data_IF_071173099306
#
_entry.id   IF_071173099306
#
_cell.length_a   1.000
_cell.length_b   1.000
_cell.length_c   1.000
_cell.angle_alpha   90.00
_cell.angle_beta   90.00
_cell.angle_gamma   90.00
#
_symmetry.space_group_name_H-M   'P 1'
#
loop_
_entity.id
_entity.type
_entity.pdbx_description
1 polymer ?
#
# COMPACT_ATOMS: atom_id res chain seq x y z
N UNK A 1 -44.83 30.74 23.79
CA UNK A 1 -43.85 30.75 23.88
C UNK A 1 -43.10 29.88 22.74
N UNK A 2 -42.42 30.58 21.30
CA UNK A 2 -41.75 29.14 20.47
C UNK A 2 -40.77 28.75 20.94
N UNK A 3 -40.62 27.85 20.90
CA UNK A 3 -39.36 27.26 21.65
C UNK A 3 -38.48 27.03 20.32
N UNK A 4 -37.25 27.86 20.85
CA UNK A 4 -36.22 28.06 19.99
C UNK A 4 -35.77 26.38 20.16
N UNK A 5 -36.04 25.75 18.68
CA UNK A 5 -34.57 24.93 18.48
C UNK A 5 -33.27 25.01 18.62
N UNK A 6 -32.89 24.26 19.64
CA UNK A 6 -31.70 24.46 19.93
C UNK A 6 -30.47 23.51 18.72
N UNK A 7 -30.72 23.93 17.84
CA UNK A 7 -29.91 23.47 17.20
C UNK A 7 -28.37 22.60 17.39
N UNK A 8 -28.28 21.43 17.20
CA UNK A 8 -26.82 20.78 17.93
C UNK A 8 -25.93 21.84 17.59
N UNK A 9 -24.76 22.12 18.32
CA UNK A 9 -24.11 22.85 17.71
C UNK A 9 -22.84 22.15 17.11
N UNK A 10 -23.09 20.72 17.27
CA UNK A 10 -22.38 20.07 16.66
C UNK A 10 -23.21 19.28 15.49
N UNK A 11 -24.04 19.51 15.20
CA UNK A 11 -24.79 18.91 13.96
C UNK A 11 -24.04 19.09 12.43
N UNK A 12 -23.29 19.77 12.43
CA UNK A 12 -22.74 20.21 11.08
C UNK A 12 -21.22 19.57 11.31
N UNK A 13 -21.14 18.97 12.75
CA UNK A 13 -19.44 18.83 12.93
C UNK A 13 -19.80 17.33 12.65
N UNK A 14 -21.08 16.56 12.94
CA UNK A 14 -21.57 15.37 12.77
C UNK A 14 -21.78 14.90 11.85
N UNK A 15 -22.40 15.67 10.67
CA UNK A 15 -22.67 15.56 9.02
C UNK A 15 -20.93 15.32 8.50
N UNK A 16 -20.49 15.95 8.82
CA UNK A 16 -19.11 16.45 7.86
C UNK A 16 -18.32 15.20 8.58
N UNK A 17 -17.90 15.09 9.60
CA UNK A 17 -17.46 13.91 10.45
C UNK A 17 -18.00 11.89 9.99
N UNK A 18 -19.49 12.11 9.40
CA UNK A 18 -20.06 11.30 9.14
C UNK A 18 -19.23 10.72 7.78
N UNK A 19 -19.77 12.00 6.78
CA UNK A 19 -19.65 12.01 5.11
C UNK A 19 -18.45 11.48 4.68
N UNK A 20 -16.79 12.04 5.87
CA UNK A 20 -15.56 12.13 5.79
C UNK A 20 -15.85 10.37 6.07
N UNK A 21 -16.11 9.90 6.92
CA UNK A 21 -16.24 8.39 7.81
C UNK A 21 -17.14 7.32 6.36
N UNK A 22 -17.83 7.95 6.05
CA UNK A 22 -18.05 6.85 4.88
C UNK A 22 -17.62 6.79 3.47
N UNK A 23 -17.08 8.41 3.02
CA UNK A 23 -16.16 8.53 1.89
C UNK A 23 -14.76 7.97 2.43
N UNK A 24 -14.39 7.29 3.45
CA UNK A 24 -13.15 6.73 3.34
C UNK A 24 -13.52 4.91 3.43
N UNK A 25 -14.66 4.80 3.47
CA UNK A 25 -15.34 3.39 3.78
C UNK A 25 -15.21 2.92 5.36
N UNK A 26 -14.93 3.95 6.39
CA UNK A 26 -15.13 3.41 7.85
C UNK A 26 -13.03 3.16 7.80
N UNK A 27 -12.85 3.50 6.98
CA UNK A 27 -11.07 2.98 7.41
C UNK A 27 -10.36 4.04 8.20
N UNK A 28 -10.81 5.23 8.25
CA UNK A 28 -10.02 6.68 9.22
C UNK A 28 -10.55 6.26 10.38
N UNK A 29 -10.03 6.13 11.40
CA UNK A 29 -9.99 6.66 12.84
C UNK A 29 -10.19 8.49 12.84
N UNK A 30 -10.52 8.71 14.63
CA UNK A 30 -10.71 9.91 14.27
C UNK A 30 -9.35 10.75 14.34
N UNK A 31 -7.89 10.11 14.38
CA UNK A 31 -6.96 11.05 13.58
C UNK A 31 -6.60 11.30 12.02
N UNK A 32 -7.33 10.42 11.55
CA UNK A 32 -7.01 10.77 10.17
C UNK A 32 -8.58 11.65 9.32
N UNK A 33 -9.47 11.20 10.35
CA UNK A 33 -10.86 12.03 9.95
C UNK A 33 -10.38 13.47 10.27
N UNK A 34 -9.77 14.16 11.70
CA UNK A 34 -9.43 15.34 12.23
C UNK A 34 -8.25 16.01 10.80
N UNK A 35 -7.42 14.91 10.24
CA UNK A 35 -6.52 15.33 9.76
C UNK A 35 -7.19 16.06 8.06
N UNK A 36 -7.93 15.39 7.95
CA UNK A 36 -8.90 15.67 6.63
C UNK A 36 -9.65 16.51 6.63
N UNK A 37 -10.49 16.79 7.59
CA UNK A 37 -10.81 18.48 8.05
C UNK A 37 -9.78 19.42 8.04
N UNK A 38 -8.66 19.21 8.70
CA UNK A 38 -7.57 20.21 8.47
C UNK A 38 -7.04 20.31 7.05
N UNK A 39 -7.09 19.76 6.47
CA UNK A 39 -6.86 19.52 5.03
C UNK A 39 -7.84 20.21 4.20
N UNK A 40 -8.86 20.51 4.51
CA UNK A 40 -10.11 20.93 4.13
C UNK A 40 -10.42 22.53 4.59
N UNK A 41 -9.48 22.94 5.50
CA UNK A 41 -9.36 24.21 6.07
C UNK A 41 -10.20 24.68 7.38
N UNK A 42 -10.50 23.57 7.68
CA UNK A 42 -11.14 23.24 9.48
C UNK A 42 -10.53 23.33 10.46
N UNK A 43 -10.97 24.31 10.96
CA UNK A 43 -10.21 24.52 13.07
C UNK A 43 -11.01 23.94 13.73
N UNK A 44 -10.64 22.77 14.27
CA UNK A 44 -11.38 21.59 15.08
C UNK A 44 -10.49 20.62 15.87
N UNK A 45 -10.79 20.69 16.96
CA UNK A 45 -9.51 20.16 18.34
C UNK A 45 -9.62 18.29 17.73
N UNK A 46 -8.81 17.77 17.76
CA UNK A 46 -8.89 16.04 17.61
C UNK A 46 -9.64 15.03 18.49
N UNK A 47 -9.78 15.64 19.58
CA UNK A 47 -10.23 15.34 20.86
C UNK A 47 -12.46 15.59 20.95
N UNK A 48 -12.35 16.71 19.85
CA UNK A 48 -13.75 16.79 19.89
C UNK A 48 -14.29 16.10 18.54
N UNK A 49 -13.37 15.76 17.67
CA UNK A 49 -13.38 14.80 16.22
C UNK A 49 -13.60 13.34 17.26
N UNK A 50 -13.04 12.77 18.05
CA UNK A 50 -13.19 11.48 18.84
C UNK A 50 -14.19 11.78 19.39
N UNK A 51 -14.68 12.82 20.17
CA UNK A 51 -16.26 12.78 20.91
C UNK A 51 -17.24 12.72 19.77
N UNK A 52 -17.52 13.35 19.30
CA UNK A 52 -18.64 12.84 17.65
C UNK A 52 -18.08 11.77 17.38
N UNK A 53 -17.23 11.27 16.91
CA UNK A 53 -16.86 9.73 16.30
C UNK A 53 -17.83 8.80 17.20
N UNK A 54 -17.65 8.90 18.47
CA UNK A 54 -17.89 7.97 19.80
C UNK A 54 -19.67 8.39 20.02
N UNK A 55 -19.88 9.66 20.12
CA UNK A 55 -21.40 9.71 19.93
C UNK A 55 -22.26 9.33 18.70
N UNK A 56 -21.87 9.09 17.82
CA UNK A 56 -22.25 8.28 16.59
C UNK A 56 -21.88 7.39 15.99
N UNK A 57 -21.43 6.55 17.25
CA UNK A 57 -20.61 5.09 17.33
C UNK A 57 -19.85 4.60 15.88
N UNK A 58 -19.46 5.41 15.35
CA UNK A 58 -18.08 5.59 14.70
C UNK A 58 -16.85 5.03 14.55
N UNK A 59 -16.90 3.46 14.72
CA UNK A 59 -15.98 2.67 14.90
C UNK A 59 -15.14 2.16 14.05
N UNK A 60 -13.23 2.53 14.00
CA UNK A 60 -12.72 1.66 13.22
C UNK A 60 -12.19 0.40 13.23
N UNK A 61 -13.20 -0.38 12.93
CA UNK A 61 -13.12 -1.66 13.74
C UNK A 61 -12.06 -2.76 12.43
N UNK A 62 -11.28 -2.14 11.51
CA UNK A 62 -10.01 -3.02 11.03
C UNK A 62 -8.33 -2.96 11.34
N UNK A 63 -8.74 -3.70 12.95
CA UNK A 63 -7.46 -4.11 13.11
C UNK A 63 -7.53 -5.72 13.44
N UNK A 64 -7.14 -6.16 12.40
CA UNK A 64 -7.17 -8.04 12.93
C UNK A 64 -5.40 -8.55 12.64
N UNK A 65 -4.54 -9.06 13.20
CA UNK A 65 -3.62 -9.60 12.95
C UNK A 65 -3.62 -10.64 12.79
N UNK A 66 -2.93 -11.39 11.14
CA UNK A 66 -2.65 -12.56 11.20
C UNK A 66 -1.47 -13.21 9.82
N UNK A 67 -0.90 -14.01 9.90
CA UNK A 67 0.34 -14.26 9.79
C UNK A 67 0.78 -14.41 7.86
N UNK A 68 2.09 -14.85 7.83
CA UNK A 68 2.88 -14.22 6.34
C UNK A 68 3.04 -15.04 5.75
N UNK A 69 2.83 -14.74 4.57
CA UNK A 69 3.67 -15.43 3.12
C UNK A 69 4.81 -15.85 3.33
N UNK A 70 5.48 -16.44 2.51
CA UNK A 70 6.89 -17.26 2.88
C UNK A 70 7.42 -17.34 1.44
N UNK A 71 8.03 -17.18 0.46
CA UNK A 71 8.27 -17.47 -0.64
C UNK A 71 9.75 -18.34 -0.81
N UNK A 72 10.47 -18.33 -0.01
CA UNK A 72 11.77 -18.62 0.15
C UNK A 72 11.86 -20.12 -0.51
N UNK A 73 12.29 -20.72 -1.70
CA UNK A 73 12.85 -22.02 -2.05
C UNK A 73 14.53 -21.96 -2.15
N UNK A 74 15.31 -21.37 -1.25
CA UNK A 74 16.84 -21.96 -1.32
C UNK A 74 16.93 -20.58 -1.94
N UNK A 75 18.71 -21.43 -2.50
CA UNK A 75 19.74 -20.48 -3.83
C UNK A 75 19.30 -21.32 -4.66
N UNK A 76 18.34 -20.02 -5.24
CA UNK A 76 18.19 -20.77 -6.93
C UNK A 76 18.77 -20.04 -7.76
N UNK A 77 19.06 -18.59 -7.50
CA UNK A 77 20.30 -17.99 -8.70
C UNK A 77 21.30 -16.90 -7.86
N UNK A 78 21.22 -15.76 -8.81
CA UNK A 78 22.42 -15.06 -8.18
C UNK A 78 21.94 -14.12 -7.31
N UNK A 79 22.55 -14.17 -6.38
CA UNK A 79 22.04 -12.84 -5.37
C UNK A 79 22.89 -11.63 -5.41
N UNK A 80 22.08 -10.42 -5.98
CA UNK A 80 22.35 -9.09 -5.79
C UNK A 80 22.87 -8.56 -4.46
N UNK A 81 24.23 -7.64 -4.57
CA UNK A 81 24.29 -6.76 -3.30
C UNK A 81 23.33 -6.03 -3.08
N UNK A 82 23.22 -5.72 -1.60
CA UNK A 82 22.16 -4.68 -1.01
C UNK A 82 22.92 -3.33 -1.22
N UNK A 83 22.08 -2.55 -2.30
CA UNK A 83 22.44 -1.08 -2.28
C UNK A 83 21.29 -0.21 -1.98
N UNK A 84 20.13 -0.86 -1.74
CA UNK A 84 19.31 0.16 -1.23
C UNK A 84 19.94 0.25 0.74
N UNK A 85 20.49 -0.60 1.34
CA UNK A 85 20.67 -0.44 2.84
C UNK A 85 20.24 0.16 3.68
N UNK A 86 19.11 0.14 3.83
CA UNK A 86 17.77 0.80 4.83
C UNK A 86 17.53 1.93 4.07
N UNK A 87 18.10 2.66 3.28
CA UNK A 87 18.06 3.90 2.63
C UNK A 87 17.02 4.10 1.94
N UNK A 88 15.15 4.71 2.67
CA UNK A 88 14.21 4.42 2.46
C UNK A 88 13.79 5.71 1.53
N UNK A 89 14.50 6.48 2.35
CA UNK A 89 14.36 8.06 1.62
C UNK A 89 15.06 8.48 0.43
N UNK A 90 14.33 8.96 -0.93
CA UNK A 90 15.10 8.96 -1.56
C UNK A 90 14.25 10.76 -1.97
N UNK A 91 14.81 11.86 -2.66
CA UNK A 91 14.88 13.06 -2.58
C UNK A 91 14.48 12.96 -4.17
N UNK A 92 14.53 11.89 -5.24
CA UNK A 92 13.95 12.31 -6.01
C UNK A 92 13.03 11.23 -6.49
N UNK A 93 11.86 10.87 -7.48
CA UNK A 93 11.09 10.46 -8.07
C UNK A 93 11.81 9.14 -8.73
N UNK A 94 11.41 8.03 -8.68
CA UNK A 94 11.94 6.59 -9.80
C UNK A 94 13.85 6.53 -9.64
N UNK A 95 14.20 6.80 -8.60
CA UNK A 95 15.41 6.27 -8.04
C UNK A 95 15.46 5.74 -7.21
N UNK A 96 14.72 5.10 -6.58
CA UNK A 96 14.78 4.09 -5.55
C UNK A 96 13.33 3.05 -5.74
N UNK A 97 13.06 2.00 -6.07
CA UNK A 97 11.46 1.06 -6.27
C UNK A 97 11.79 0.32 -5.24
N UNK A 98 10.90 -0.29 -4.67
CA UNK A 98 10.73 -1.59 -3.87
C UNK A 98 9.77 -2.52 -4.63
N UNK A 99 9.64 -3.61 -4.58
CA UNK A 99 9.25 -4.44 -5.00
C UNK A 99 8.91 -5.67 -4.45
N UNK A 100 7.55 -6.68 -4.09
CA UNK A 100 7.05 -7.77 -2.84
C UNK A 100 6.20 -8.59 -4.07
N UNK A 101 6.02 -9.67 -3.15
CA UNK A 101 4.76 -10.33 -3.65
C UNK A 101 4.07 -10.74 -2.45
N UNK A 102 2.80 -10.85 -2.58
CA UNK A 102 1.59 -10.79 -1.40
C UNK A 102 0.80 -11.99 -2.17
N UNK A 103 -0.15 -12.67 -0.84
CA UNK A 103 -1.10 -13.68 -1.59
C UNK A 103 -2.40 -13.43 -0.47
N UNK A 104 -3.39 -13.42 -1.28
CA UNK A 104 -4.62 -13.32 -0.44
C UNK A 104 -5.53 -14.80 -0.82
N UNK A 105 -6.39 -15.05 0.10
CA UNK A 105 -7.50 -16.27 0.15
C UNK A 105 -9.04 -16.19 -0.92
N UNK A 106 -8.96 -16.32 -1.73
CA UNK A 106 -10.25 -15.95 -2.50
C UNK A 106 -11.59 -17.39 -1.89
N UNK A 107 -12.75 -17.38 -2.29
CA UNK A 107 -13.43 -18.31 -2.12
C UNK A 107 -12.94 -19.55 -3.22
N UNK A 108 -13.89 -21.09 -2.74
CA UNK A 108 -13.21 -22.11 -3.89
C UNK A 108 -11.91 -22.39 -3.43
N UNK A 109 -11.40 -22.05 -2.29
CA UNK A 109 -9.47 -22.16 -1.85
C UNK A 109 -8.90 -22.02 -3.12
N UNK A 110 -9.29 -20.92 -4.18
CA UNK A 110 -8.31 -19.96 -5.27
C UNK A 110 -7.57 -18.75 -4.19
N UNK A 111 -6.22 -18.87 -4.86
CA UNK A 111 -5.59 -17.55 -3.94
C UNK A 111 -5.69 -16.55 -5.55
N UNK A 112 -5.27 -15.16 -4.90
CA UNK A 112 -4.88 -14.14 -5.82
C UNK A 112 -3.50 -13.69 -4.97
N UNK A 113 -2.41 -13.33 -5.85
CA UNK A 113 -1.25 -13.42 -6.05
C UNK A 113 -1.24 -11.70 -6.32
N UNK A 114 -0.05 -10.63 -5.46
CA UNK A 114 -0.20 -9.21 -6.37
C UNK A 114 1.23 -8.94 -5.91
N UNK A 115 1.63 -8.55 -7.16
CA UNK A 115 3.19 -7.60 -7.29
C UNK A 115 3.11 -6.69 -7.48
N UNK A 116 3.07 -5.92 -6.20
CA UNK A 116 3.42 -3.93 -6.59
C UNK A 116 4.46 -3.38 -6.94
N UNK A 117 4.83 -2.48 -7.54
CA UNK A 117 6.18 -1.72 -7.75
C UNK A 117 6.01 -0.25 -6.52
N UNK A 118 6.63 -0.27 -5.99
CA UNK A 118 6.69 1.23 -5.59
C UNK A 118 7.62 2.20 -5.83
N UNK A 119 7.54 3.42 -5.93
CA UNK A 119 8.45 4.53 -5.34
C UNK A 119 8.60 5.18 -4.50
N UNK A 120 9.91 4.69 -3.41
CA UNK A 120 10.01 5.38 -2.55
C UNK A 120 10.07 7.03 -2.12
N UNK A 121 9.87 7.68 -2.77
CA UNK A 121 9.88 9.01 -3.01
C UNK A 121 8.39 9.40 -2.63
N UNK A 122 7.52 9.01 -2.71
CA UNK A 122 6.13 9.71 -2.60
C UNK A 122 5.63 8.41 -1.90
N UNK A 123 6.41 7.03 -1.98
CA UNK A 123 5.42 5.65 -1.68
C UNK A 123 4.15 5.01 -2.55
N UNK A 124 4.21 5.83 -4.06
CA UNK A 124 3.24 5.66 -4.42
C UNK A 124 3.25 3.87 -5.50
N UNK A 125 2.22 3.39 -5.64
CA UNK A 125 2.06 2.04 -6.53
C UNK A 125 2.33 2.68 -7.89
N UNK A 126 3.59 2.45 -8.45
CA UNK A 126 3.64 3.10 -10.11
C UNK A 126 3.26 2.00 -10.86
N UNK A 127 3.55 0.56 -10.06
CA UNK A 127 2.53 -0.31 -11.29
C UNK A 127 2.88 -1.88 -10.54
N UNK A 128 1.51 -2.61 -11.15
CA UNK A 128 1.33 -3.91 -10.36
C UNK A 128 0.34 -5.04 -11.51
N UNK A 129 0.89 -6.24 -10.87
CA UNK A 129 0.03 -7.58 -11.94
C UNK A 129 -0.80 -8.23 -10.49
N UNK A 130 -1.40 -8.94 -11.28
CA UNK A 130 -2.53 -9.79 -10.50
C UNK A 130 -2.64 -11.53 -10.95
N UNK A 131 -2.38 -12.60 -10.28
CA UNK A 131 -2.45 -13.79 -11.00
C UNK A 131 -2.98 -14.41 -10.19
N UNK A 132 -3.69 -15.85 -10.51
CA UNK A 132 -3.96 -16.97 -9.51
C UNK A 132 -3.07 -17.86 -9.46
N UNK A 133 -1.46 -17.64 -9.98
CA UNK A 133 -0.29 -18.17 -9.12
C UNK A 133 0.95 -16.93 -9.66
N UNK A 134 1.52 -17.64 -8.39
CA UNK A 134 3.29 -16.78 -7.97
C UNK A 134 3.76 -17.35 -9.46
N UNK A 135 3.80 -16.82 -10.52
CA UNK A 135 4.82 -17.04 -11.96
C UNK A 135 5.65 -16.49 -11.82
N UNK A 136 7.18 -16.28 -12.75
CA UNK A 136 7.56 -15.48 -13.35
C UNK A 136 6.89 -14.15 -13.72
N UNK A 137 6.45 -14.97 -14.76
CA UNK A 137 5.69 -14.01 -15.92
C UNK A 137 5.10 -13.23 -15.27
N UNK A 138 4.03 -13.45 -14.53
CA UNK A 138 3.54 -12.27 -13.51
C UNK A 138 4.14 -11.38 -12.90
N UNK A 139 4.96 -11.40 -12.46
CA UNK A 139 6.21 -10.87 -11.66
C UNK A 139 7.48 -9.67 -12.71
N UNK A 140 7.30 -10.58 -13.60
CA UNK A 140 7.74 -10.15 -14.94
C UNK A 140 7.09 -8.46 -15.39
N UNK A 141 5.87 -9.08 -15.46
CA UNK A 141 4.50 -8.26 -16.05
C UNK A 141 4.13 -6.62 -15.41
N UNK A 142 4.33 -7.14 -13.95
CA UNK A 142 4.39 -5.31 -13.02
C UNK A 142 5.59 -4.71 -13.59
N UNK A 143 7.11 -5.69 -13.48
CA UNK A 143 8.11 -4.57 -14.00
C UNK A 143 8.08 -4.03 -15.44
N UNK A 144 7.48 -5.30 -16.52
CA UNK A 144 6.80 -4.62 -17.64
C UNK A 144 6.00 -3.11 -17.79
N UNK A 145 5.18 -3.18 -16.96
CA UNK A 145 3.73 -1.50 -16.80
C UNK A 145 5.08 -0.72 -16.46
N UNK A 146 6.50 -0.82 -15.45
CA UNK A 146 6.81 0.13 -14.86
C UNK A 146 8.28 0.91 -15.77
N UNK A 147 8.59 -0.19 -16.88
CA UNK A 147 9.61 -0.07 -17.31
C UNK A 147 9.53 1.48 -18.17
N UNK A 148 8.49 1.24 -19.40
CA UNK A 148 8.71 2.66 -20.01
C UNK A 148 8.49 4.19 -19.19
N UNK A 149 7.67 4.13 -18.00
CA UNK A 149 7.94 4.99 -16.88
C UNK A 149 9.20 5.39 -16.52
N UNK A 150 9.90 4.34 -16.47
CA UNK A 150 11.31 4.56 -15.62
C UNK A 150 12.15 5.68 -17.05
N UNK A 151 11.78 4.81 -18.40
CA UNK A 151 12.91 5.07 -19.68
C UNK A 151 12.44 6.94 -19.46
N UNK A 152 11.18 6.97 -20.03
CA UNK A 152 10.39 8.17 -19.98
C UNK A 152 10.57 9.46 -18.72
N UNK A 153 10.53 9.01 -17.62
CA UNK A 153 10.96 10.36 -16.75
C UNK A 153 11.68 10.20 -15.88
N UNK A 154 12.46 9.17 -15.81
CA UNK A 154 13.41 9.33 -14.70
C UNK A 154 14.71 9.87 -14.63
N UNK A 155 15.40 11.42 -13.96
CA UNK A 155 16.10 11.34 -14.20
C UNK A 155 17.53 11.20 -13.85
N UNK A 156 17.58 10.13 -12.96
CA UNK A 156 18.62 9.04 -12.25
C UNK A 156 18.47 7.65 -12.81
N UNK A 157 19.85 7.05 -12.67
CA UNK A 157 19.59 5.61 -12.82
C UNK A 157 18.64 4.99 -11.55
N UNK A 158 17.48 4.32 -11.62
CA UNK A 158 16.49 3.68 -11.23
C UNK A 158 17.59 2.37 -10.43
N UNK A 159 16.99 2.22 -8.95
CA UNK A 159 17.45 0.75 -8.41
C UNK A 159 16.25 0.54 -7.82
N UNK A 160 15.81 -1.11 -8.39
CA UNK A 160 15.05 -1.66 -8.05
C UNK A 160 15.50 -2.65 -6.86
N UNK A 161 15.16 -2.47 -5.81
CA UNK A 161 14.88 -3.28 -4.52
C UNK A 161 13.88 -4.37 -4.18
N UNK A 162 13.96 -5.50 -4.10
CA UNK A 162 13.28 -6.67 -3.57
C UNK A 162 14.19 -7.22 -2.63
N UNK A 163 13.38 -8.65 -1.78
CA UNK A 163 13.93 -9.64 -1.08
C UNK A 163 14.21 -10.55 -2.03
N UNK A 164 14.99 -11.66 -1.32
CA UNK A 164 15.40 -13.10 -2.03
C UNK A 164 14.73 -14.14 -2.60
N UNK A 165 13.84 -14.06 -2.73
CA UNK A 165 12.39 -14.22 -3.22
C UNK A 165 13.11 -15.13 -5.33
N UNK A 166 12.62 -16.71 -5.37
CA UNK A 166 13.49 -16.97 -6.39
C UNK A 166 13.11 -16.27 -7.74
N UNK A 167 11.53 -15.60 -8.00
CA UNK A 167 11.35 -14.82 -9.51
C UNK A 167 12.39 -13.86 -9.19
N UNK A 168 13.36 -12.94 -8.42
CA UNK A 168 14.03 -12.07 -8.49
C UNK A 168 15.69 -12.45 -8.35
N UNK A 169 15.77 -13.72 -7.91
CA UNK A 169 17.10 -14.31 -8.42
C UNK A 169 17.15 -14.94 -10.02
N UNK A 170 15.87 -14.78 -10.58
CA UNK A 170 15.53 -15.80 -12.46
C UNK A 170 16.52 -14.37 -12.86
N UNK A 171 17.43 -15.71 -13.84
CA UNK A 171 17.77 -15.27 -15.09
C UNK A 171 16.94 -13.81 -16.24
N UNK A 172 15.87 -14.06 -16.33
CA UNK A 172 14.66 -13.73 -17.05
C UNK A 172 14.67 -12.18 -15.97
N UNK A 173 14.38 -11.78 -15.32
CA UNK A 173 14.43 -10.24 -14.25
C UNK A 173 15.55 -10.11 -14.08
N UNK A 174 16.90 -10.94 -13.94
CA UNK A 174 18.07 -9.79 -13.58
C UNK A 174 18.39 -9.69 -15.30
N UNK A 175 18.07 -9.85 -16.31
CA UNK A 175 18.62 -9.93 -17.88
C UNK A 175 17.26 -8.69 -18.10
N UNK A 176 16.78 -8.51 -17.58
CA UNK A 176 15.70 -7.51 -18.07
C UNK A 176 15.80 -6.27 -17.27
N UNK A 177 16.28 -6.26 -16.27
CA UNK A 177 16.94 -5.10 -15.32
C UNK A 177 17.76 -4.71 -16.09
N UNK A 178 19.00 -5.37 -16.69
CA UNK A 178 20.18 -4.89 -16.97
C UNK A 178 20.09 -4.27 -18.49
N UNK A 179 19.20 -5.02 -19.64
CA UNK A 179 18.43 -4.46 -20.52
C UNK A 179 18.38 -2.76 -20.62
N UNK A 180 17.52 -2.93 -19.56
CA UNK A 180 16.54 -1.14 -19.24
C UNK A 180 17.54 -0.15 -18.45
N UNK A 181 19.25 -1.12 -17.97
CA UNK A 181 19.83 -0.08 -17.10
C UNK A 181 19.55 0.24 -16.21
N UNK A 182 18.41 -0.88 -15.45
CA UNK A 182 18.31 -0.43 -13.98
C UNK A 182 19.19 -1.24 -13.21
N UNK A 183 19.53 -0.47 -11.84
CA UNK A 183 20.21 -1.29 -10.89
C UNK A 183 19.31 -2.12 -9.82
N UNK A 184 19.52 -3.83 -9.57
CA UNK A 184 19.09 -4.89 -9.17
C UNK A 184 19.65 -4.40 -7.50
N UNK A 185 18.73 -4.54 -6.50
CA UNK A 185 19.28 -4.75 -5.07
C UNK A 185 18.52 -5.85 -4.88
N UNK A 186 18.99 -6.82 -3.65
CA UNK A 186 18.36 -7.09 -2.74
C UNK A 186 18.70 -7.17 -1.69
N UNK A 187 17.47 -7.57 -0.75
CA UNK A 187 17.56 -7.57 0.72
C UNK A 187 18.75 -8.75 1.77
N UNK A 188 19.43 -8.72 2.52
CA UNK A 188 20.37 -9.51 3.33
C UNK A 188 18.86 -10.60 3.51
N UNK A 189 19.42 -12.19 3.60
CA UNK A 189 18.88 -12.83 4.14
C UNK A 189 18.18 -12.37 5.39
N UNK A 190 17.16 -13.14 5.53
CA UNK A 190 16.35 -12.58 7.08
C UNK A 190 16.62 -11.87 7.65
N UNK A 191 16.22 -10.48 6.68
CA UNK A 191 16.72 -9.39 7.36
C UNK A 191 15.09 -8.63 6.92
N UNK A 192 14.33 -8.67 7.53
CA UNK A 192 13.00 -7.86 7.43
C UNK A 192 12.84 -6.08 7.47
N UNK A 193 13.45 -5.89 8.42
CA UNK A 193 13.96 -4.21 7.71
C UNK A 193 14.92 -3.64 6.67
N UNK A 194 14.73 -4.95 5.79
CA UNK A 194 15.60 -4.54 4.10
C UNK A 194 14.27 -4.26 3.48
N UNK A 195 13.24 -4.57 3.36
CA UNK A 195 11.70 -4.59 3.08
C UNK A 195 10.97 -4.22 3.40
N UNK A 196 10.79 -3.43 4.48
CA UNK A 196 9.93 -2.21 5.52
C UNK A 196 8.91 -1.87 4.98
N UNK A 197 9.16 -1.35 3.49
CA UNK A 197 7.94 -0.06 3.21
C UNK A 197 7.01 -1.32 2.08
N UNK A 198 7.95 -1.97 1.83
CA UNK A 198 6.55 -3.55 1.11
C UNK A 198 5.82 -3.91 2.37
N UNK A 199 6.48 -4.35 3.45
CA UNK A 199 5.71 -5.10 4.60
C UNK A 199 4.73 -3.71 5.05
N UNK A 200 4.89 -2.75 5.18
CA UNK A 200 4.20 -1.67 5.34
C UNK A 200 2.60 -1.48 5.01
N UNK A 201 2.73 -1.43 3.36
CA UNK A 201 1.83 -1.11 2.68
C UNK A 201 1.00 -2.31 2.65
N UNK A 202 1.81 -3.42 1.95
CA UNK A 202 0.83 -5.11 2.64
C UNK A 202 0.08 -5.02 3.66
N UNK A 203 0.78 -4.35 5.18
CA UNK A 203 0.00 -4.43 6.44
C UNK A 203 -1.05 -3.32 6.13
N UNK A 204 -0.92 -2.46 5.59
CA UNK A 204 -1.87 -1.06 5.27
C UNK A 204 -3.08 -1.77 4.15
N UNK A 205 -2.96 -2.75 3.34
CA UNK A 205 -3.70 -3.12 2.27
C UNK A 205 -4.40 -4.12 2.84
N UNK A 206 -3.95 -4.82 3.67
CA UNK A 206 -4.71 -6.22 4.25
C UNK A 206 -5.88 -5.73 4.85
N UNK A 207 -5.08 -4.73 6.15
CA UNK A 207 -6.03 -4.25 7.20
C UNK A 207 -7.14 -3.16 6.80
N UNK A 208 -6.79 -2.60 5.42
CA UNK A 208 -7.98 -1.43 5.25
C UNK A 208 -9.21 -2.31 4.44
N UNK A 209 -8.56 -3.59 3.64
CA UNK A 209 -9.58 -3.68 2.28
C UNK A 209 -10.25 -5.17 2.37
N UNK A 210 -9.04 -6.06 3.13
CA UNK A 210 -9.09 -7.71 3.75
C UNK A 210 -9.56 -8.75 4.36
N UNK A 211 -8.93 -8.26 5.69
CA UNK A 211 -8.87 -8.73 7.22
C UNK A 211 -10.21 -8.47 7.93
N UNK A 212 -11.01 -9.27 7.91
CA UNK A 212 -12.33 -9.03 8.71
C UNK A 212 -13.42 -8.77 7.83
N UNK A 213 -13.68 -8.97 6.17
CA UNK A 213 -14.02 -9.31 5.18
C UNK A 213 -14.56 -10.60 5.30
N UNK A 214 -15.83 -10.95 4.52
CA UNK A 214 -15.79 -11.93 3.96
C UNK A 214 -14.94 -12.68 2.47
N UNK A 215 -14.69 -13.71 2.33
CA UNK A 215 -13.82 -13.99 1.09
C UNK A 215 -15.00 -14.04 0.20
N UNK A 216 -14.33 -13.32 -0.88
CA UNK A 216 -15.29 -12.96 -2.34
C UNK A 216 -14.37 -13.84 -3.48
N UNK A 217 -15.15 -14.40 -4.73
CA UNK A 217 -14.16 -14.76 -5.78
C UNK A 217 -13.02 -13.85 -6.16
N UNK A 218 -12.37 -14.40 -7.39
CA UNK A 218 -10.88 -14.42 -7.29
C UNK A 218 -11.39 -12.87 -8.47
N UNK A 219 -12.12 -12.72 -9.15
CA UNK A 219 -12.41 -11.29 -9.98
C UNK A 219 -12.99 -10.36 -9.29
N UNK A 220 -13.65 -10.39 -8.74
CA UNK A 220 -14.35 -9.51 -7.68
C UNK A 220 -13.23 -9.25 -6.54
N UNK A 221 -12.38 -9.87 -6.14
CA UNK A 221 -10.86 -9.13 -5.20
C UNK A 221 -10.35 -8.37 -6.15
N UNK A 222 -10.01 -8.72 -7.35
CA UNK A 222 -8.89 -7.99 -8.09
C UNK A 222 -8.94 -7.09 -8.31
N UNK A 223 -10.49 -6.65 -8.85
CA UNK A 223 -11.17 -5.39 -8.84
C UNK A 223 -11.20 -4.34 -7.70
N UNK A 224 -11.64 -5.41 -6.40
CA UNK A 224 -11.17 -4.44 -5.30
C UNK A 224 -10.33 -4.25 -4.62
N UNK A 225 -9.01 -4.96 -5.13
CA UNK A 225 -7.49 -4.22 -5.04
C UNK A 225 -7.09 -3.11 -6.05
N UNK A 226 -8.02 -3.37 -7.17
CA UNK A 226 -7.28 -2.23 -8.42
C UNK A 226 -7.73 -1.42 -7.91
N UNK A 227 -8.99 -0.79 -7.28
CA UNK A 227 -9.45 0.66 -6.78
C UNK A 227 -8.72 0.64 -5.71
N UNK A 228 -8.80 -0.41 -4.90
CA UNK A 228 -7.97 0.01 -3.38
C UNK A 228 -6.33 0.76 -3.91
N UNK A 229 -5.99 0.11 -4.53
CA UNK A 229 -4.46 0.56 -5.17
C UNK A 229 -4.70 2.41 -5.41
N UNK A 230 -5.75 2.59 -6.48
CA UNK A 230 -6.07 4.21 -7.01
C UNK A 230 -6.17 4.73 -6.07
N UNK A 231 -6.96 4.46 -4.86
CA UNK A 231 -7.72 5.33 -3.71
C UNK A 231 -6.03 5.36 -3.11
N UNK A 232 -5.33 3.79 -2.60
CA UNK A 232 -4.05 4.57 -2.01
C UNK A 232 -2.93 5.59 -2.46
N UNK A 233 -3.14 5.54 -3.83
CA UNK A 233 -2.50 6.47 -4.83
C UNK A 233 -2.97 8.12 -4.74
N UNK A 234 -3.96 8.05 -4.86
CA UNK A 234 -4.86 9.52 -5.13
C UNK A 234 -5.65 9.88 -4.07
N UNK A 235 -6.13 9.21 -2.88
CA UNK A 235 -6.82 9.68 -2.62
C UNK A 235 -6.49 9.32 -0.46
N UNK A 236 -6.04 8.75 -0.35
CA UNK A 236 -5.09 8.51 1.05
C UNK A 236 -4.39 9.12 1.76
N UNK A 237 -4.65 9.35 2.83
CA UNK A 237 -3.99 10.86 3.51
C UNK A 237 -2.64 10.06 4.09
N UNK A 238 -1.45 10.30 3.74
CA UNK A 238 -0.28 9.44 4.28
C UNK A 238 0.41 10.40 5.42
N UNK A 239 -0.11 10.34 6.85
CA UNK A 239 0.68 10.96 7.88
C UNK A 239 2.34 10.00 8.03
N UNK A 240 2.78 11.17 7.42
CA UNK A 240 4.49 10.67 8.02
C UNK A 240 4.77 11.19 9.58
N UNK A 241 4.71 10.66 10.29
CA UNK A 241 5.51 10.41 12.04
C UNK A 241 6.36 11.79 11.84
N UNK A 242 6.54 12.74 11.90
CA UNK A 242 8.06 13.13 11.83
C UNK A 242 8.80 13.00 12.95
N UNK A 243 9.59 12.40 12.65
CA UNK A 243 10.69 12.24 13.44
C UNK A 243 11.86 13.53 14.16
#
# INVERSE_FOLDING_TARGET
MQQLKNEDPNQEWKTLILELFEKHEGRYGYRRIHAELKAQGYVINHKKVQRIMKELDLKCMKFVRESRYKSYKGKVGKVANNRLNRRFNTPNTLKKLVTDVTEFKCTEDEKLYLSPIMDLYNGEIIGFSISKRPTLDFVLESLHKVLPIIQNQATYRTTIHSDQGWHYQHNSWVKTLRQNKVFQSMSRKATCADNAAMENFFGILKQEMYYGEVLIPFEELKEKIERYIDYYNNERIKQKLAA
#
